data_IF_229511072232
#
_entry.id   IF_229511072232
#
_cell.length_a   1.000
_cell.length_b   1.000
_cell.length_c   1.000
_cell.angle_alpha   90.00
_cell.angle_beta   90.00
_cell.angle_gamma   90.00
#
_symmetry.space_group_name_H-M   'P 1'
#
loop_
_entity.id
_entity.type
_entity.pdbx_description
1 polymer ?
#
# COMPACT_ATOMS: atom_id res chain seq x y z
N UNK A 1 15.54 11.38 -1.14
CA UNK A 1 15.03 12.21 0.00
C UNK A 1 13.94 11.41 0.49
N UNK A 2 13.81 11.33 2.14
CA UNK A 2 12.73 10.51 2.15
C UNK A 2 11.35 10.67 2.05
N UNK A 3 10.24 10.18 1.29
CA UNK A 3 8.83 10.42 1.68
C UNK A 3 8.16 10.85 3.32
N UNK A 4 8.86 10.01 3.96
CA UNK A 4 8.61 10.14 5.34
C UNK A 4 8.89 11.48 5.86
N UNK A 5 10.20 12.59 5.05
CA UNK A 5 10.21 14.03 5.56
C UNK A 5 9.29 14.59 5.21
N UNK A 6 8.83 14.45 3.93
CA UNK A 6 7.98 15.36 3.38
C UNK A 6 6.72 15.15 4.25
N UNK A 7 6.24 13.66 4.70
CA UNK A 7 4.91 13.76 5.29
C UNK A 7 4.76 13.64 6.87
N UNK A 8 5.98 13.56 7.81
CA UNK A 8 6.28 14.08 8.69
C UNK A 8 5.63 16.15 8.51
N UNK A 9 6.81 16.86 7.92
CA UNK A 9 6.52 17.85 7.67
C UNK A 9 4.94 18.70 7.20
N UNK A 10 4.45 18.00 6.40
CA UNK A 10 2.83 17.94 5.64
C UNK A 10 2.23 17.73 7.06
N UNK A 11 2.11 16.94 7.64
CA UNK A 11 1.40 16.31 9.28
C UNK A 11 1.50 17.31 10.20
N UNK A 12 2.87 18.04 10.47
CA UNK A 12 2.95 19.36 11.45
C UNK A 12 1.81 20.56 10.90
N UNK A 13 2.19 20.94 9.88
CA UNK A 13 2.02 22.03 9.00
C UNK A 13 0.22 22.39 9.06
N UNK A 14 -0.29 20.80 8.78
CA UNK A 14 -1.39 20.54 8.65
C UNK A 14 -2.10 20.96 10.20
N UNK A 15 -1.73 20.00 10.98
CA UNK A 15 -1.83 20.09 12.09
C UNK A 15 -1.80 22.09 12.93
N UNK A 16 -0.98 22.49 12.10
CA UNK A 16 -1.20 24.16 12.74
C UNK A 16 -2.14 24.71 11.88
N UNK A 17 -2.87 24.04 11.27
CA UNK A 17 -4.00 24.61 10.57
C UNK A 17 -3.60 25.58 9.46
N UNK A 18 -2.10 25.27 8.52
CA UNK A 18 -1.95 25.76 7.16
C UNK A 18 -1.68 25.17 5.98
N UNK A 19 -2.70 26.18 5.09
CA UNK A 19 -3.40 25.71 3.87
C UNK A 19 -2.26 24.63 3.01
N UNK A 20 -2.73 23.31 2.12
CA UNK A 20 -2.07 22.88 1.44
C UNK A 20 -1.45 23.22 0.43
N UNK A 21 -1.88 24.54 0.18
CA UNK A 21 -1.07 25.34 -1.40
C UNK A 21 0.10 26.00 0.09
N UNK A 22 -0.26 26.49 0.84
CA UNK A 22 1.24 27.17 1.44
C UNK A 22 2.04 26.27 1.40
N UNK A 23 1.93 24.70 2.18
CA UNK A 23 2.56 23.90 2.40
C UNK A 23 3.46 23.23 1.57
N UNK A 24 2.50 23.35 0.15
CA UNK A 24 3.01 22.79 -1.31
C UNK A 24 4.37 23.90 -1.65
N UNK A 25 3.96 25.22 -2.09
CA UNK A 25 4.59 26.07 -1.87
C UNK A 25 6.42 26.04 -1.21
N UNK A 26 5.77 25.72 0.68
CA UNK A 26 7.33 25.97 0.67
C UNK A 26 8.04 24.64 0.87
N UNK A 27 7.44 23.45 0.55
CA UNK A 27 7.97 22.42 0.14
C UNK A 27 8.93 22.07 -1.84
N UNK A 28 8.28 23.06 -2.14
CA UNK A 28 8.63 23.35 -3.87
C UNK A 28 9.93 24.34 -3.64
N UNK A 29 10.10 25.61 -2.85
CA UNK A 29 11.15 26.26 -2.35
C UNK A 29 12.40 25.28 -1.65
N UNK A 30 11.81 24.55 -0.60
CA UNK A 30 12.67 24.08 0.21
C UNK A 30 13.79 22.88 -1.07
N UNK A 31 13.20 22.15 -1.64
CA UNK A 31 12.89 20.80 -2.24
C UNK A 31 13.23 21.35 -3.74
N UNK A 32 12.85 22.20 -4.61
CA UNK A 32 12.91 21.88 -5.87
C UNK A 32 12.41 21.24 -6.64
N UNK A 33 13.16 20.14 -7.50
CA UNK A 33 12.59 19.11 -8.79
C UNK A 33 12.12 17.86 -7.67
N UNK A 34 12.78 18.02 -6.15
CA UNK A 34 12.19 16.82 -5.54
C UNK A 34 11.39 16.47 -4.60
N UNK A 35 10.62 18.22 -5.03
CA UNK A 35 9.49 18.41 -3.80
C UNK A 35 8.21 17.29 -4.71
N UNK A 36 7.30 16.81 -3.42
CA UNK A 36 6.23 16.17 -3.59
C UNK A 36 5.26 17.05 -4.69
N UNK A 37 4.21 16.06 -5.47
CA UNK A 37 3.48 17.14 -5.95
C UNK A 37 2.20 17.53 -5.01
N UNK A 38 1.61 18.84 -5.56
CA UNK A 38 0.37 18.94 -4.71
C UNK A 38 -0.84 18.26 -4.69
N UNK A 39 -1.11 17.21 -5.52
CA UNK A 39 -1.72 16.49 -4.99
C UNK A 39 -1.42 15.18 -4.02
N UNK A 40 0.28 14.88 -3.89
CA UNK A 40 0.42 14.57 -2.94
C UNK A 40 -0.02 15.01 -1.37
N UNK A 41 0.62 16.52 -1.50
CA UNK A 41 0.33 17.42 -0.51
C UNK A 41 -0.82 17.15 0.26
N UNK A 42 -1.67 17.76 -0.51
CA UNK A 42 -3.54 17.72 -0.30
C UNK A 42 -3.87 15.91 0.16
N UNK A 43 -3.65 15.32 -0.76
CA UNK A 43 -4.39 13.71 -0.06
C UNK A 43 -3.90 13.53 1.40
N UNK A 44 -2.26 13.81 1.47
CA UNK A 44 -1.76 13.86 3.06
C UNK A 44 -2.24 14.55 4.28
N UNK A 45 -2.56 15.91 3.97
CA UNK A 45 -3.14 17.15 4.28
C UNK A 45 -5.08 16.74 5.37
N UNK A 46 -5.17 16.15 3.82
CA UNK A 46 -6.97 15.70 4.50
C UNK A 46 -6.76 14.30 5.32
N UNK A 47 -5.72 13.51 4.97
CA UNK A 47 -5.67 12.16 5.74
C UNK A 47 -5.43 12.56 7.48
N UNK A 48 -4.52 13.91 7.44
CA UNK A 48 -4.12 14.06 8.59
C UNK A 48 -5.33 15.13 9.58
N UNK A 49 -6.00 15.47 8.81
CA UNK A 49 -6.88 16.24 9.19
C UNK A 49 -8.21 15.64 9.77
N UNK A 50 -8.38 13.90 8.92
CA UNK A 50 -9.06 12.73 9.34
C UNK A 50 -9.17 12.12 10.51
N UNK A 51 -7.28 12.95 11.10
CA UNK A 51 -7.38 11.94 12.36
C UNK A 51 -6.37 11.01 12.44
N UNK A 52 -5.63 10.74 10.78
CA UNK A 52 -4.67 10.00 11.12
C UNK A 52 -3.23 9.93 11.37
N UNK A 53 -2.61 9.44 12.48
CA UNK A 53 -1.44 9.86 12.88
C UNK A 53 -0.21 9.06 12.52
N UNK A 54 -0.36 8.06 11.70
CA UNK A 54 0.72 7.24 10.98
C UNK A 54 1.40 8.24 9.69
N UNK A 55 2.60 8.28 9.48
CA UNK A 55 3.11 9.16 8.59
C UNK A 55 3.72 8.10 7.24
N UNK A 56 3.30 7.19 7.57
CA UNK A 56 3.76 5.50 6.50
C UNK A 56 2.85 5.15 5.32
N UNK A 57 3.24 4.67 4.43
CA UNK A 57 2.25 4.03 3.57
C UNK A 57 1.18 3.00 4.93
N UNK A 58 -0.24 3.16 4.01
CA UNK A 58 -0.40 1.53 4.91
C UNK A 58 0.06 0.90 4.29
N UNK A 59 -0.01 -0.84 4.99
CA UNK A 59 0.35 -1.94 4.42
C UNK A 59 -0.10 -2.01 3.02
N UNK A 60 0.74 -1.90 1.92
CA UNK A 60 -0.31 -2.26 0.53
C UNK A 60 -0.23 -4.20 0.61
N UNK A 61 -1.67 -4.20 0.63
CA UNK A 61 -2.00 -5.64 -0.18
C UNK A 61 -1.42 -5.79 -1.21
N UNK A 62 -0.94 -6.21 -1.72
CA UNK A 62 -0.98 -6.88 -3.09
C UNK A 62 -1.66 -7.97 -2.90
N UNK A 63 -1.41 -9.12 -3.89
CA UNK A 63 -2.52 -10.49 -4.17
C UNK A 63 -1.77 -11.19 -2.83
N UNK A 64 -3.12 -11.73 -2.10
CA UNK A 64 -3.23 -12.06 -0.84
C UNK A 64 -2.00 -13.50 -1.27
N UNK A 65 -0.70 -13.31 -0.10
CA UNK A 65 -0.13 -14.66 -0.14
C UNK A 65 -0.79 -15.42 0.65
N UNK A 66 -1.74 -15.05 1.31
CA UNK A 66 -2.54 -16.60 1.88
C UNK A 66 -2.47 -17.21 0.70
N UNK A 67 -2.79 -17.36 -0.91
CA UNK A 67 -2.99 -18.67 -1.70
C UNK A 67 -1.30 -19.30 -1.55
N UNK A 68 -0.44 -18.25 -1.18
CA UNK A 68 1.41 -19.36 -1.62
C UNK A 68 1.70 -19.92 -0.17
N UNK A 69 0.69 -20.18 0.86
CA UNK A 69 1.54 -20.81 2.11
C UNK A 69 2.17 -22.45 1.72
N UNK A 70 3.22 -22.91 2.31
CA UNK A 70 3.49 -24.28 1.91
C UNK A 70 2.24 -25.28 1.80
N UNK A 71 1.56 -24.85 3.19
CA UNK A 71 0.48 -25.86 3.08
C UNK A 71 -0.39 -26.28 1.83
N UNK A 72 -0.90 -24.86 1.42
CA UNK A 72 -1.59 -24.35 0.25
C UNK A 72 -0.66 -24.88 -1.25
N UNK A 73 0.59 -25.00 -1.08
CA UNK A 73 1.56 -25.20 -1.86
C UNK A 73 1.30 -26.76 -2.19
N UNK A 74 1.72 -27.55 -0.70
CA UNK A 74 1.48 -28.98 -0.89
C UNK A 74 0.34 -29.75 -0.87
N UNK A 75 -0.88 -28.88 -0.75
CA UNK A 75 -2.01 -29.70 -1.32
C UNK A 75 -2.37 -29.71 -2.73
N UNK A 76 -1.78 -28.08 -3.34
CA UNK A 76 -2.10 -28.15 -4.87
C UNK A 76 -1.25 -29.44 -5.54
N UNK A 77 0.38 -30.13 -4.55
CA UNK A 77 0.96 -31.09 -5.09
C UNK A 77 0.68 -32.61 -5.10
N UNK A 78 -0.23 -32.75 -4.08
CA UNK A 78 -1.09 -34.01 -3.44
C UNK A 78 -2.12 -33.89 -4.65
N UNK A 79 -2.43 -33.36 -5.13
CA UNK A 79 -3.99 -33.18 -6.15
C UNK A 79 -3.08 -33.56 -7.47
N UNK A 80 -1.70 -32.81 -7.54
CA UNK A 80 -1.28 -33.19 -8.91
C UNK A 80 -0.68 -34.87 -9.05
N UNK A 81 -0.25 -35.00 -8.02
CA UNK A 81 0.28 -36.44 -7.44
C UNK A 81 -0.70 -37.83 -7.54
N UNK A 82 -1.86 -37.55 -7.31
CA UNK A 82 -2.99 -38.31 -6.72
C UNK A 82 -3.21 -38.13 -8.52
N UNK A 83 -3.70 -37.12 -8.95
CA UNK A 83 -3.79 -37.41 -10.60
C UNK A 83 -3.12 -36.55 -11.29
N UNK A 84 -2.38 -37.08 -12.20
CA UNK A 84 -1.27 -36.03 -13.31
C UNK A 84 -2.20 -35.27 -14.19
N UNK A 85 -3.39 -35.57 -14.43
CA UNK A 85 -4.17 -34.78 -15.13
C UNK A 85 -5.34 -34.30 -15.02
N UNK A 86 -5.61 -34.05 -13.58
CA UNK A 86 -6.08 -33.00 -13.10
C UNK A 86 -6.10 -31.80 -13.47
N UNK A 87 -7.55 -31.17 -14.27
CA UNK A 87 -7.57 -29.93 -14.51
C UNK A 87 -7.38 -28.62 -13.73
N UNK A 88 -7.34 -27.36 -14.45
CA UNK A 88 -7.39 -26.19 -13.26
C UNK A 88 -8.31 -26.19 -12.63
N UNK A 89 -9.84 -26.45 -12.82
CA UNK A 89 -10.88 -26.06 -12.41
C UNK A 89 -11.35 -27.43 -11.59
N UNK A 90 -10.78 -28.49 -11.56
CA UNK A 90 -10.82 -29.53 -10.36
C UNK A 90 -9.88 -29.29 -9.25
N UNK A 91 -8.64 -29.29 -9.66
CA UNK A 91 -7.56 -28.49 -8.50
C UNK A 91 -7.74 -27.57 -7.10
N UNK A 92 -8.91 -26.04 -8.25
CA UNK A 92 -9.24 -25.06 -7.41
C UNK A 92 -10.57 -25.81 -6.97
N UNK A 93 -10.97 -26.70 -7.16
CA UNK A 93 -12.57 -27.46 -6.56
C UNK A 93 -12.25 -28.09 -5.12
N UNK A 94 -10.68 -28.69 -5.38
CA UNK A 94 -10.49 -29.33 -4.21
C UNK A 94 -9.53 -29.03 -3.43
N UNK A 95 -8.59 -28.03 -3.75
CA UNK A 95 -7.88 -26.97 -3.00
C UNK A 95 -8.48 -25.73 -2.22
N UNK A 96 -9.95 -25.42 -2.81
CA UNK A 96 -10.37 -24.32 -2.23
C UNK A 96 -9.78 -22.75 -2.36
N UNK A 97 -8.76 -22.97 -3.30
CA UNK A 97 -7.92 -21.69 -3.27
C UNK A 97 -8.49 -20.92 -4.48
N UNK A 98 -8.95 -19.70 -4.45
CA UNK A 98 -9.81 -18.95 -5.18
C UNK A 98 -8.47 -17.79 -5.09
N UNK A 99 -8.37 -17.45 -6.09
CA UNK A 99 -8.30 -15.81 -7.12
C UNK A 99 -9.31 -14.86 -6.38
#
# INVERSE_FOLDING_TARGET
>A
MDNEFNRYYIKIRTILGIDPKTIHEELVTALGPNAPSYTTVTRWAKRFREGREEINDDPRFGRPVSELTDENIELVRQVISNDPHSTYDEIIAETSLSH
#
